data_IF_283324131470
#
_entry.id   IF_283324131470
#
_cell.length_a   1.000
_cell.length_b   1.000
_cell.length_c   1.000
_cell.angle_alpha   90.00
_cell.angle_beta   90.00
_cell.angle_gamma   90.00
#
_symmetry.space_group_name_H-M   'P 1'
#
loop_
_entity.id
_entity.type
_entity.pdbx_description
1 polymer ?
#
# COMPACT_ATOMS: atom_id res chain seq x y z
N UNK A 1 55.29 -51.39 34.10
CA UNK A 1 53.92 -50.84 32.89
C UNK A 1 53.30 -49.64 33.26
N UNK A 2 53.42 -49.61 32.11
CA UNK A 2 53.13 -47.58 31.48
C UNK A 2 52.32 -46.68 32.17
N UNK A 3 52.59 -45.63 32.27
CA UNK A 3 51.63 -44.09 32.59
C UNK A 3 51.15 -43.80 31.50
N UNK A 4 49.94 -44.08 31.50
CA UNK A 4 48.63 -43.34 30.92
C UNK A 4 48.91 -41.68 30.87
N UNK A 5 49.67 -41.37 29.89
CA UNK A 5 49.29 -39.56 29.48
C UNK A 5 48.31 -38.95 30.03
N UNK A 6 47.88 -37.42 30.92
CA UNK A 6 47.12 -36.67 30.64
C UNK A 6 46.76 -35.89 29.58
N UNK A 7 45.63 -36.47 28.85
CA UNK A 7 45.75 -35.35 27.63
C UNK A 7 44.94 -34.16 27.96
N UNK A 8 46.08 -33.03 28.40
CA UNK A 8 45.39 -31.31 28.83
C UNK A 8 44.97 -30.56 27.30
N UNK A 9 43.82 -30.98 27.40
CA UNK A 9 43.25 -30.20 26.20
C UNK A 9 43.21 -28.45 26.47
N UNK A 10 44.41 -28.21 25.76
CA UNK A 10 44.47 -26.91 25.45
C UNK A 10 43.12 -26.29 24.54
N UNK A 11 42.35 -25.71 24.69
CA UNK A 11 41.21 -25.31 23.67
C UNK A 11 41.65 -23.93 23.71
N UNK A 12 42.23 -23.87 22.62
CA UNK A 12 42.61 -22.25 22.04
C UNK A 12 41.45 -21.48 21.82
N UNK A 13 41.12 -21.16 22.87
CA UNK A 13 40.12 -19.60 22.52
C UNK A 13 40.54 -18.69 21.58
N UNK A 14 40.90 -18.65 20.60
CA UNK A 14 41.50 -17.55 19.42
C UNK A 14 40.17 -16.61 19.55
N UNK A 15 40.52 -15.54 20.37
CA UNK A 15 38.74 -15.03 20.70
C UNK A 15 39.17 -14.11 19.26
N UNK A 16 38.36 -13.35 18.85
CA UNK A 16 37.98 -12.13 17.87
C UNK A 16 38.92 -11.13 18.27
N UNK A 17 39.75 -9.96 17.99
CA UNK A 17 39.94 -8.90 18.09
C UNK A 17 39.20 -7.86 18.56
N UNK A 18 39.43 -6.90 19.64
CA UNK A 18 38.89 -5.94 20.22
C UNK A 18 38.84 -4.73 18.72
N UNK A 19 39.30 -4.66 18.26
CA UNK A 19 39.63 -3.71 16.61
C UNK A 19 39.12 -4.36 15.49
N UNK A 20 38.94 -5.87 15.71
CA UNK A 20 38.46 -6.23 14.26
C UNK A 20 36.94 -5.93 14.51
N UNK A 21 36.48 -6.39 15.88
CA UNK A 21 34.91 -5.72 15.91
C UNK A 21 34.47 -4.26 15.79
N UNK A 22 35.05 -3.63 16.56
CA UNK A 22 35.20 -1.95 16.26
C UNK A 22 35.13 -1.42 14.54
N UNK A 23 35.96 -2.26 13.86
CA UNK A 23 36.29 -2.32 12.53
C UNK A 23 34.53 -2.66 11.49
N UNK A 24 34.18 -3.67 12.14
CA UNK A 24 33.20 -4.50 11.29
C UNK A 24 31.58 -3.60 11.84
N UNK A 25 31.75 -3.07 13.41
CA UNK A 25 30.73 -2.38 13.80
C UNK A 25 30.41 -0.70 13.10
N UNK A 26 31.59 -0.35 12.78
CA UNK A 26 32.22 0.75 11.88
C UNK A 26 31.46 0.95 10.07
N UNK A 27 31.19 -0.01 9.95
CA UNK A 27 30.92 -0.42 8.44
C UNK A 27 29.61 -0.67 8.36
N UNK A 28 29.33 -1.73 9.39
CA UNK A 28 28.14 -1.85 9.59
C UNK A 28 26.80 -0.75 10.09
N UNK A 29 27.43 0.46 10.34
CA UNK A 29 26.85 1.65 11.08
C UNK A 29 26.73 2.69 9.82
N UNK A 30 27.47 2.55 9.18
CA UNK A 30 27.55 3.44 7.52
C UNK A 30 26.54 2.70 6.58
N UNK A 31 26.64 1.60 6.51
CA UNK A 31 25.59 0.74 5.55
C UNK A 31 24.22 1.02 6.14
N UNK A 32 23.99 0.53 7.24
CA UNK A 32 23.04 0.63 7.98
C UNK A 32 22.08 2.76 7.74
N UNK A 33 22.65 3.07 7.99
CA UNK A 33 22.51 4.86 7.42
C UNK A 33 21.73 4.96 6.12
N UNK A 34 22.14 4.26 5.21
CA UNK A 34 21.70 4.38 4.20
C UNK A 34 21.03 3.60 3.36
N UNK A 35 20.89 2.62 4.08
CA UNK A 35 19.85 1.28 3.96
C UNK A 35 18.53 1.39 4.48
N UNK A 36 18.24 1.58 5.49
CA UNK A 36 17.09 1.64 6.40
C UNK A 36 16.03 2.87 6.19
N UNK A 37 16.54 3.89 5.68
CA UNK A 37 15.42 4.85 4.98
C UNK A 37 14.90 4.22 3.46
N UNK A 38 15.81 3.29 3.02
CA UNK A 38 15.55 3.13 1.51
C UNK A 38 14.44 2.04 1.59
N UNK A 39 14.84 1.21 2.59
CA UNK A 39 14.34 -0.23 2.80
C UNK A 39 12.66 0.19 3.46
N UNK A 40 11.92 1.17 4.30
CA UNK A 40 11.06 1.41 5.00
C UNK A 40 10.22 1.83 3.90
N UNK A 41 10.96 2.91 2.64
CA UNK A 41 9.98 3.60 1.43
C UNK A 41 10.07 2.18 1.05
N UNK A 42 10.53 1.15 0.27
CA UNK A 42 9.96 -0.28 -0.25
C UNK A 42 9.03 -0.99 0.63
N UNK A 43 8.83 -1.30 1.56
CA UNK A 43 7.39 -2.00 2.46
C UNK A 43 6.61 -1.23 2.41
N UNK A 44 6.88 0.57 2.83
CA UNK A 44 5.69 1.08 2.26
C UNK A 44 4.82 1.03 1.16
N UNK A 45 5.86 1.24 0.02
CA UNK A 45 5.09 0.73 -1.54
C UNK A 45 4.41 -0.84 -1.19
N UNK A 46 4.91 -1.68 -0.82
CA UNK A 46 4.71 -2.68 -0.92
C UNK A 46 3.02 -2.90 -0.53
N UNK A 47 3.30 -2.44 0.68
CA UNK A 47 1.88 -2.35 1.30
C UNK A 47 1.00 -1.91 0.66
N UNK A 48 0.97 -0.21 0.06
CA UNK A 48 -0.39 0.54 -0.10
C UNK A 48 -0.45 -0.12 -1.51
N UNK A 49 0.50 -0.90 -2.26
CA UNK A 49 0.07 -1.99 -3.94
C UNK A 49 -0.48 -2.80 -3.14
N UNK A 50 -0.57 -3.66 -1.97
CA UNK A 50 -0.63 -4.79 -1.73
C UNK A 50 -3.17 -3.93 -1.65
N UNK A 51 -2.81 -2.89 -0.39
CA UNK A 51 -4.18 -1.87 -0.49
C UNK A 51 -4.97 -1.88 -1.70
N UNK A 52 -4.29 -1.78 -2.81
CA UNK A 52 -4.66 -1.16 -4.49
C UNK A 52 -5.14 -2.47 -4.95
N UNK A 53 -4.60 -4.04 -4.63
CA UNK A 53 -4.68 -4.63 -5.28
C UNK A 53 -6.02 -5.56 -4.76
N UNK A 54 -5.97 -5.11 -3.44
CA UNK A 54 -7.27 -6.08 -2.78
C UNK A 54 -8.64 -5.15 -2.84
N UNK A 55 -8.23 -3.93 -3.35
CA UNK A 55 -9.72 -3.14 -3.76
C UNK A 55 -10.11 -3.85 -4.86
N UNK A 56 -9.71 -4.45 -5.69
CA UNK A 56 -9.82 -4.81 -7.12
C UNK A 56 -11.46 -5.90 -6.78
N UNK A 57 -11.43 -6.60 -5.58
CA UNK A 57 -12.52 -7.27 -5.10
C UNK A 57 -13.82 -6.59 -5.55
N UNK A 58 -13.48 -5.13 -5.01
CA UNK A 58 -14.67 -3.90 -4.53
C UNK A 58 -14.81 -3.49 -6.18
N UNK A 59 -14.48 -3.11 -7.16
CA UNK A 59 -14.51 -3.03 -8.47
C UNK A 59 -15.20 -3.89 -9.15
N UNK A 60 -15.44 -4.89 -8.87
CA UNK A 60 -15.78 -5.96 -9.66
C UNK A 60 -17.22 -6.19 -9.46
N UNK A 61 -17.39 -6.13 -7.96
CA UNK A 61 -18.73 -6.34 -6.63
C UNK A 61 -19.66 -4.96 -7.69
N UNK A 62 -18.66 -3.67 -7.38
CA UNK A 62 -19.62 -2.28 -8.04
C UNK A 62 -19.94 -2.63 -9.47
N UNK A 63 -18.80 -3.23 -10.41
CA UNK A 63 -19.16 -3.93 -11.69
C UNK A 63 -20.57 -4.13 -11.80
N UNK A 64 -20.24 -5.37 -11.31
CA UNK A 64 -21.94 -6.58 -10.85
C UNK A 64 -23.09 -5.73 -10.72
N UNK A 65 -22.50 -4.98 -10.14
CA UNK A 65 -24.27 -4.15 -9.26
C UNK A 65 -24.57 -3.29 -10.20
N UNK A 66 -23.55 -2.39 -10.92
CA UNK A 66 -23.79 -1.91 -12.04
C UNK A 66 -24.43 -2.26 -13.27
N UNK A 67 -24.01 -3.50 -13.76
CA UNK A 67 -24.78 -4.66 -14.54
C UNK A 67 -25.77 -5.02 -13.84
N UNK A 68 -26.38 -5.66 -13.25
CA UNK A 68 -27.61 -5.77 -13.02
C UNK A 68 -28.45 -5.04 -12.55
N UNK A 69 -28.03 -3.47 -11.62
CA UNK A 69 -29.40 -3.16 -11.75
C UNK A 69 -28.96 -1.75 -12.25
N UNK A 70 -28.29 -1.50 -12.95
CA UNK A 70 -28.49 -0.29 -13.73
C UNK A 70 -27.91 1.16 -13.16
N UNK A 71 -27.93 1.00 -11.99
CA UNK A 71 -27.63 2.57 -11.44
C UNK A 71 -26.22 2.24 -10.80
N UNK A 72 -25.83 2.96 -9.77
CA UNK A 72 -24.20 3.51 -9.18
C UNK A 72 -24.98 2.65 -7.94
N UNK A 73 -24.73 2.26 -6.62
CA UNK A 73 -24.88 2.14 -5.38
C UNK A 73 -24.93 3.05 -4.81
N UNK A 74 -25.78 3.78 -3.85
CA UNK A 74 -25.58 4.65 -3.08
C UNK A 74 -24.97 4.28 -1.62
N UNK A 75 -24.48 3.51 -0.83
CA UNK A 75 -23.56 3.01 -0.08
C UNK A 75 -22.31 1.89 -1.37
N UNK A 76 -21.31 1.71 -0.54
CA UNK A 76 -20.54 0.56 -1.11
C UNK A 76 -20.94 -0.67 -0.25
N UNK A 77 -21.77 -0.78 0.55
CA UNK A 77 -21.91 -1.84 1.39
C UNK A 77 -23.43 -2.70 0.96
N UNK A 78 -23.88 -2.11 0.27
CA UNK A 78 -25.23 -2.14 -0.77
C UNK A 78 -24.94 -3.76 -2.02
N UNK A 79 -23.44 -3.68 -2.11
CA UNK A 79 -22.55 -4.49 -2.97
C UNK A 79 -22.63 -6.05 -2.96
N UNK A 80 -23.06 -6.08 -1.50
CA UNK A 80 -22.72 -7.46 -1.01
C UNK A 80 -21.41 -8.37 -0.55
N UNK A 81 -20.40 -7.20 -0.62
CA UNK A 81 -19.13 -7.64 -0.22
C UNK A 81 -19.12 -7.40 1.38
N UNK A 82 -18.52 -8.00 2.04
CA UNK A 82 -17.83 -7.70 3.07
C UNK A 82 -16.18 -6.95 3.26
N UNK A 83 -16.29 -5.65 2.66
CA UNK A 83 -15.35 -4.62 2.72
C UNK A 83 -15.17 -4.60 4.00
N UNK A 84 -14.73 -4.81 5.46
CA UNK A 84 -14.24 -5.04 6.31
C UNK A 84 -13.36 -6.28 6.13
N UNK A 85 -13.42 -6.76 5.51
CA UNK A 85 -12.02 -8.19 5.27
C UNK A 85 -11.43 -7.88 4.00
N UNK A 86 -11.38 -6.80 3.15
CA UNK A 86 -10.75 -6.61 1.97
C UNK A 86 -9.74 -5.65 2.50
N UNK A 87 -8.50 -6.42 2.16
CA UNK A 87 -7.55 -5.29 2.57
C UNK A 87 -6.76 -5.50 4.07
N UNK A 88 -5.44 -5.63 4.11
CA UNK A 88 -5.06 -5.80 5.53
C UNK A 88 -4.84 -4.39 5.78
N UNK A 89 -4.24 -3.30 4.76
CA UNK A 89 -3.59 -1.94 5.20
C UNK A 89 -4.88 -0.47 4.62
N UNK A 90 -6.01 -1.17 4.49
CA UNK A 90 -7.48 -0.11 4.69
C UNK A 90 -7.71 -0.11 5.42
N UNK A 91 -8.35 1.01 6.02
CA UNK A 91 -9.03 1.06 7.35
C UNK A 91 -10.22 1.47 6.78
N UNK A 92 -10.75 1.85 5.71
CA UNK A 92 -12.53 2.18 5.37
C UNK A 92 -12.00 2.43 3.86
N UNK A 93 -13.33 2.62 3.63
CA UNK A 93 -14.18 2.55 1.76
C UNK A 93 -15.01 3.46 2.45
N UNK A 94 -15.06 4.34 0.96
CA UNK A 94 -15.51 5.35 0.53
C UNK A 94 -16.68 5.66 -0.54
N UNK A 95 -17.73 5.76 -0.78
CA UNK A 95 -18.37 5.61 -2.02
C UNK A 95 -18.29 7.02 -2.48
N UNK A 96 -17.83 7.43 -3.45
CA UNK A 96 -17.70 8.45 -4.82
C UNK A 96 -19.01 8.29 -5.36
N UNK A 97 -20.13 9.16 -5.25
CA UNK A 97 -21.38 9.35 -5.99
C UNK A 97 -21.80 10.68 -6.44
N UNK A 98 -20.53 11.26 -7.54
CA UNK A 98 -20.87 12.92 -7.93
C UNK A 98 -20.52 12.36 -9.43
N UNK A 99 -21.35 13.30 -10.21
CA UNK A 99 -20.64 13.47 -11.39
C UNK A 99 -19.72 14.21 -11.62
N UNK A 100 -18.38 14.08 -12.48
CA UNK A 100 -18.46 12.91 -13.47
C UNK A 100 -17.72 11.53 -12.56
N UNK A 101 -17.39 12.05 -11.25
CA UNK A 101 -16.61 10.75 -10.23
C UNK A 101 -17.32 9.44 -9.90
N UNK A 102 -17.97 8.89 -10.76
CA UNK A 102 -18.44 7.37 -9.84
C UNK A 102 -17.42 6.51 -9.69
N UNK A 103 -17.04 6.16 -8.32
CA UNK A 103 -16.34 5.38 -7.34
C UNK A 103 -16.07 4.98 -6.10
N UNK A 104 -14.95 5.04 -5.78
CA UNK A 104 -14.73 4.31 -4.62
C UNK A 104 -13.07 5.00 -4.17
N UNK A 105 -12.91 5.62 -2.95
CA UNK A 105 -11.72 5.64 -2.64
C UNK A 105 -11.53 4.53 -1.19
N UNK A 106 -10.10 4.69 -1.08
CA UNK A 106 -9.89 3.37 -0.06
C UNK A 106 -8.94 4.43 0.85
N UNK A 107 -9.16 4.40 2.70
CA UNK A 107 -8.61 4.97 3.45
C UNK A 107 -7.20 4.10 3.97
N UNK A 108 -6.00 4.06 3.79
CA UNK A 108 -4.97 3.59 4.24
C UNK A 108 -4.66 3.34 5.94
N UNK A 109 -4.14 2.23 5.69
CA UNK A 109 -3.76 2.24 7.39
C UNK A 109 -2.52 1.11 7.72
N UNK A 110 -1.76 1.68 8.67
CA UNK A 110 -0.82 0.45 9.19
C UNK A 110 0.65 0.56 8.19
N UNK A 111 0.68 0.97 7.17
CA UNK A 111 1.51 1.45 6.67
C UNK A 111 3.15 1.68 6.98
N UNK A 112 3.32 2.44 7.99
CA UNK A 112 4.29 2.48 9.17
C UNK A 112 5.38 3.74 8.99
N UNK A 113 3.98 4.35 8.64
CA UNK A 113 4.19 6.15 7.69
C UNK A 113 2.66 7.01 8.27
N UNK A 114 2.82 7.38 9.39
CA UNK A 114 1.56 8.00 9.94
C UNK A 114 1.12 9.04 9.09
N UNK A 115 1.91 9.87 7.98
CA UNK A 115 1.68 10.67 7.31
C UNK A 115 0.57 9.85 5.61
N UNK A 116 1.02 8.73 5.62
CA UNK A 116 0.03 8.03 4.56
C UNK A 116 -0.86 7.64 5.10
N UNK A 117 -1.23 7.03 6.76
CA UNK A 117 -1.98 6.32 7.08
C UNK A 117 -3.74 6.75 6.81
N UNK A 118 -3.47 8.13 6.64
CA UNK A 118 -4.70 8.99 6.77
C UNK A 118 -5.26 9.18 4.97
N UNK A 119 -4.35 8.65 4.41
CA UNK A 119 -4.53 9.48 3.21
C UNK A 119 -5.54 8.21 2.40
N UNK A 120 -6.10 8.53 0.85
CA UNK A 120 -6.65 7.90 0.20
C UNK A 120 -6.47 8.05 -0.90
N UNK A 121 -6.49 6.69 -1.49
CA UNK A 121 -6.59 6.19 -2.80
C UNK A 121 -7.75 5.96 -3.63
N UNK A 122 -8.18 6.73 -4.36
CA UNK A 122 -9.26 6.51 -5.37
C UNK A 122 -9.25 6.02 -6.69
N UNK A 123 -10.33 5.55 -7.05
CA UNK A 123 -10.85 4.55 -8.19
C UNK A 123 -11.56 5.00 -8.38
N UNK A 124 -11.52 5.33 -9.55
CA UNK A 124 -12.54 6.50 -10.54
C UNK A 124 -12.97 5.70 -11.38
N UNK A 125 -14.24 5.83 -12.03
CA UNK A 125 -14.67 4.46 -13.08
C UNK A 125 -15.39 5.63 -13.80
N UNK A 126 -15.60 4.65 -15.00
CA UNK A 126 -16.10 5.78 -16.59
C UNK A 126 -17.72 5.75 -16.35
N UNK A 127 -18.35 5.15 -15.48
CA UNK A 127 -19.95 5.23 -15.32
C UNK A 127 -20.53 6.64 -15.43
N UNK A 128 -19.92 8.00 -15.01
CA UNK A 128 -20.66 8.88 -15.54
C UNK A 128 -21.30 9.53 -17.08
N UNK A 129 -20.44 9.03 -18.11
CA UNK A 129 -20.80 9.48 -19.56
C UNK A 129 -21.71 8.70 -20.14
N UNK A 130 -23.45 9.05 -19.75
CA UNK A 130 -24.15 9.34 -20.38
C UNK A 130 -24.56 8.29 -21.25
N UNK A 131 -24.83 6.64 -20.80
CA UNK A 131 -24.91 5.71 -21.51
C UNK A 131 -24.94 4.40 -20.67
N UNK A 132 -24.85 4.84 -19.08
CA UNK A 132 -24.99 3.32 -18.28
C UNK A 132 -24.41 2.35 -18.42
N UNK A 133 -24.63 0.89 -18.92
CA UNK A 133 -24.11 -0.32 -18.89
C UNK A 133 -23.67 -0.08 -20.29
N UNK A 134 -23.69 0.87 -21.38
CA UNK A 134 -23.51 0.51 -22.86
C UNK A 134 -21.71 0.67 -23.24
N UNK A 135 -21.32 0.82 -22.19
CA UNK A 135 -19.86 1.11 -22.71
C UNK A 135 -19.35 -0.35 -21.47
N UNK A 136 -17.79 -0.55 -21.90
CA UNK A 136 -17.07 -1.66 -20.70
C UNK A 136 -16.38 -0.41 -19.58
N UNK A 137 -16.63 -1.06 -18.66
CA UNK A 137 -16.52 -0.18 -16.79
C UNK A 137 -15.01 -0.71 -17.07
N UNK A 138 -14.85 1.07 -17.09
CA UNK A 138 -12.80 1.29 -16.78
C UNK A 138 -12.72 1.83 -15.22
N UNK A 139 -11.50 1.57 -15.29
CA UNK A 139 -11.13 2.11 -14.30
C UNK A 139 -9.85 2.61 -13.73
N UNK A 140 -9.62 3.95 -13.47
CA UNK A 140 -8.23 4.91 -12.37
C UNK A 140 -8.05 5.20 -11.91
N UNK A 141 -7.04 4.62 -11.39
CA UNK A 141 -6.59 5.29 -10.05
C UNK A 141 -6.18 6.68 -9.66
N UNK A 142 -5.87 7.12 -8.65
CA UNK A 142 -5.48 8.85 -8.35
C UNK A 142 -5.76 9.06 -7.21
N UNK A 143 -4.16 9.50 -6.74
CA UNK A 143 -3.95 9.66 -5.32
C UNK A 143 -4.10 11.41 -5.04
N UNK A 144 -4.95 12.34 -4.20
CA UNK A 144 -5.45 13.42 -4.33
C UNK A 144 -5.22 14.02 -2.99
N UNK A 145 -5.26 15.35 -2.69
CA UNK A 145 -5.26 16.17 -1.73
C UNK A 145 -6.85 16.72 -1.65
N UNK A 146 -7.21 17.44 -0.80
CA UNK A 146 -8.44 17.85 -0.13
C UNK A 146 -8.85 18.36 -1.04
N UNK A 147 -8.18 19.27 -1.99
CA UNK A 147 -8.85 19.80 -2.94
C UNK A 147 -8.82 19.80 -4.86
N UNK A 148 -8.90 17.97 -4.40
CA UNK A 148 -8.58 17.35 -5.70
C UNK A 148 -7.57 17.83 -6.62
N UNK A 149 -6.31 17.78 -5.68
CA UNK A 149 -5.06 17.85 -6.56
C UNK A 149 -3.72 16.84 -6.34
N UNK A 150 -2.79 16.90 -7.18
CA UNK A 150 -2.19 15.50 -6.72
C UNK A 150 -1.66 15.58 -5.31
N UNK A 151 -1.76 14.68 -4.55
CA UNK A 151 -1.02 14.62 -3.27
C UNK A 151 1.01 14.05 -2.84
N UNK A 152 1.55 14.68 -3.11
CA UNK A 152 2.82 14.16 -3.00
C UNK A 152 3.07 13.41 -1.98
N UNK A 153 2.53 13.26 -0.88
CA UNK A 153 3.40 12.37 0.55
C UNK A 153 2.95 11.10 0.36
N UNK A 154 1.37 10.75 -0.39
CA UNK A 154 1.66 9.32 -0.91
C UNK A 154 1.68 8.99 -2.11
N UNK A 155 2.16 9.68 -3.04
CA UNK A 155 2.34 9.85 -4.48
C UNK A 155 3.70 9.48 -4.71
N UNK A 156 4.69 9.43 -3.52
CA UNK A 156 5.83 8.95 -3.50
C UNK A 156 5.92 7.08 -3.37
N UNK A 157 4.43 6.66 -2.93
CA UNK A 157 4.48 5.21 -2.67
C UNK A 157 3.99 4.73 -2.98
N UNK A 158 3.08 5.36 -4.44
CA UNK A 158 1.74 4.85 -5.04
C UNK A 158 2.74 4.05 -6.43
N UNK A 159 2.45 2.92 -7.18
CA UNK A 159 2.58 2.60 -8.42
C UNK A 159 2.57 3.67 -9.57
N UNK A 160 2.86 4.03 -10.81
CA UNK A 160 3.43 4.74 -12.05
C UNK A 160 1.48 4.85 -12.12
N UNK A 161 0.71 3.36 -11.98
CA UNK A 161 -0.77 3.76 -12.49
C UNK A 161 -1.56 4.87 -11.93
N UNK A 162 -1.55 4.99 -11.10
CA UNK A 162 -1.91 5.88 -10.11
C UNK A 162 -1.33 7.17 -9.98
N UNK A 163 -0.34 7.71 -10.44
CA UNK A 163 0.03 8.98 -10.88
C UNK A 163 -0.89 10.13 -11.51
N UNK A 164 -1.87 9.28 -12.39
CA UNK A 164 -2.54 10.20 -13.17
C UNK A 164 -3.62 11.30 -12.65
N UNK A 165 -3.50 12.42 -12.73
CA UNK A 165 -3.36 13.57 -12.23
C UNK A 165 -4.43 14.50 -13.13
N UNK A 166 -5.45 13.33 -14.14
CA UNK A 166 -6.28 14.07 -15.54
C UNK A 166 -8.10 13.91 -14.51
N UNK A 167 -8.26 14.16 -13.50
CA UNK A 167 -9.07 14.60 -12.94
C UNK A 167 -9.24 15.27 -11.84
N UNK A 168 -10.43 15.99 -12.07
CA UNK A 168 -10.54 17.08 -10.45
C UNK A 168 -12.23 15.89 -10.19
N UNK A 169 -12.08 15.80 -8.91
CA UNK A 169 -12.61 15.38 -7.44
C UNK A 169 -13.48 16.23 -6.70
N UNK A 170 -14.40 16.81 -6.65
CA UNK A 170 -14.97 16.98 -5.61
C UNK A 170 -14.89 16.11 -4.58
N UNK A 171 -14.29 16.75 -3.49
CA UNK A 171 -13.77 16.52 -2.07
C UNK A 171 -15.09 15.96 -1.51
N UNK A 172 -15.47 15.15 -0.60
CA UNK A 172 -16.70 14.69 0.16
C UNK A 172 -16.89 16.47 1.21
#
# INVERSE_FOLDING_TARGET
MLPFAKFKNRRSIQGFTLVELMIVVAIIGVLAGVAVPQYKVYVIRAKVSEAIVASGAVKVALAEYVQTKGTWPSDISDVGINIAAVGTYIQSYYNLVADPDYGFSIELKGTGESQVDTKHIYMLSNFAYGGGISKPMTWRCAVLDAVGTYEPVIGKYVPSVCHNNSYTVSPP
#
